data_IF_004471152484
#
_entry.id   IF_004471152484
#
_cell.length_a   1.000
_cell.length_b   1.000
_cell.length_c   1.000
_cell.angle_alpha   90.00
_cell.angle_beta   90.00
_cell.angle_gamma   90.00
#
_symmetry.space_group_name_H-M   'P 1'
#
loop_
_entity.id
_entity.type
_entity.pdbx_description
1 polymer ?
#
# COMPACT_ATOMS: atom_id res chain seq x y z
N UNK A 1 9.78 5.87 11.70
CA UNK A 1 10.59 6.23 10.14
C UNK A 1 10.02 5.09 9.11
N UNK A 2 9.25 5.77 8.21
CA UNK A 2 8.77 4.71 7.08
C UNK A 2 10.33 3.64 6.46
N UNK A 3 10.27 2.59 6.40
CA UNK A 3 11.22 1.58 5.30
C UNK A 3 11.37 2.12 3.83
N UNK A 4 11.91 3.10 3.47
CA UNK A 4 11.77 3.15 2.24
C UNK A 4 12.70 2.83 0.98
N UNK A 5 13.40 1.42 1.64
CA UNK A 5 14.14 0.69 1.37
C UNK A 5 13.84 -1.01 1.15
N UNK A 6 12.14 -1.31 1.57
CA UNK A 6 12.19 -2.70 2.16
C UNK A 6 10.95 -2.79 0.32
N UNK A 7 11.44 -3.69 -0.02
CA UNK A 7 10.39 -4.83 -1.01
C UNK A 7 9.09 -5.01 -0.43
N UNK A 8 8.65 -5.49 0.63
CA UNK A 8 8.13 -5.99 1.50
C UNK A 8 6.63 -5.26 1.27
N UNK A 9 5.53 -5.58 0.78
CA UNK A 9 4.09 -5.58 0.80
C UNK A 9 3.15 -6.64 1.75
N UNK A 10 2.45 -5.75 2.56
CA UNK A 10 1.39 -6.57 3.66
C UNK A 10 -0.06 -6.81 2.54
N UNK A 11 -0.44 -7.99 2.25
CA UNK A 11 -2.44 -7.90 1.85
C UNK A 11 -2.31 -8.64 3.24
N UNK A 12 -3.60 -8.10 3.67
CA UNK A 12 -4.38 -9.29 4.59
C UNK A 12 -6.26 -9.08 3.92
N UNK A 13 -6.36 -10.18 4.08
CA UNK A 13 -7.95 -11.11 3.70
C UNK A 13 -8.39 -11.11 4.92
N UNK A 14 -10.03 -11.34 5.08
CA UNK A 14 -10.58 -11.70 6.10
C UNK A 14 -10.79 -13.19 5.62
N UNK A 15 -11.41 -13.70 4.14
CA UNK A 15 -11.80 -14.97 4.12
C UNK A 15 -10.92 -15.33 2.96
N UNK A 16 -11.14 -16.77 3.13
CA UNK A 16 -10.51 -17.90 1.96
C UNK A 16 -10.62 -17.72 0.56
N UNK A 17 -11.80 -17.28 -0.15
CA UNK A 17 -12.23 -16.90 -1.52
C UNK A 17 -11.61 -15.45 -1.73
N UNK A 18 -11.06 -14.52 -0.38
CA UNK A 18 -10.12 -13.50 -1.31
C UNK A 18 -8.70 -13.78 -0.70
N UNK A 19 -8.64 -14.53 -0.02
CA UNK A 19 -7.12 -14.86 0.27
C UNK A 19 -6.67 -15.75 -1.24
N UNK A 20 -7.18 -16.66 -1.42
CA UNK A 20 -6.95 -17.30 -2.96
C UNK A 20 -7.30 -16.49 -4.10
N UNK A 21 -7.82 -15.21 -4.44
CA UNK A 21 -7.80 -14.53 -5.24
C UNK A 21 -6.89 -13.74 -5.30
N UNK A 22 -6.10 -13.20 -4.18
CA UNK A 22 -5.06 -12.52 -3.66
C UNK A 22 -3.86 -13.31 -4.19
N UNK A 23 -4.01 -14.62 -3.80
CA UNK A 23 -2.57 -15.25 -4.60
C UNK A 23 -2.27 -16.19 -5.52
N UNK A 24 -3.56 -16.12 -6.14
CA UNK A 24 -3.42 -15.83 -7.52
C UNK A 24 -3.07 -15.13 -8.53
N UNK A 25 -2.60 -14.10 -7.88
CA UNK A 25 -1.79 -13.26 -9.11
C UNK A 25 -0.49 -12.78 -8.41
N UNK A 26 -0.46 -13.95 -7.56
CA UNK A 26 1.43 -14.30 -7.32
C UNK A 26 1.98 -15.43 -8.00
N UNK A 27 3.48 -15.07 -7.90
CA UNK A 27 3.89 -16.22 -8.64
C UNK A 27 5.07 -16.71 -7.09
N UNK A 28 5.76 -17.88 -7.65
CA UNK A 28 6.88 -18.12 -6.97
C UNK A 28 6.09 -18.15 -5.03
N UNK A 29 5.46 -18.85 -4.38
CA UNK A 29 4.86 -18.57 -3.22
C UNK A 29 5.33 -19.60 -2.69
N UNK A 30 5.42 -19.40 -1.21
CA UNK A 30 6.73 -20.00 -0.31
C UNK A 30 5.74 -19.70 0.89
N UNK A 31 5.61 -20.94 1.99
CA UNK A 31 5.07 -20.38 3.35
C UNK A 31 6.04 -19.73 4.05
N UNK A 32 5.49 -18.98 4.90
CA UNK A 32 6.50 -18.22 5.91
C UNK A 32 5.62 -18.05 7.44
N UNK A 33 6.37 -18.62 8.33
CA UNK A 33 5.59 -19.17 9.47
C UNK A 33 5.94 -18.22 10.67
N UNK A 34 5.16 -16.86 11.13
CA UNK A 34 5.53 -15.78 12.32
C UNK A 34 5.63 -17.07 13.65
N UNK A 35 6.87 -17.05 14.11
CA UNK A 35 7.26 -17.62 15.57
C UNK A 35 5.63 -17.92 16.38
N UNK A 36 4.66 -16.90 16.57
CA UNK A 36 3.36 -16.69 17.79
C UNK A 36 2.00 -17.32 16.77
N UNK A 37 2.67 -18.11 15.14
CA UNK A 37 1.15 -18.81 14.86
C UNK A 37 0.77 -18.08 13.81
N UNK A 38 1.12 -16.77 13.38
CA UNK A 38 0.28 -15.91 12.01
C UNK A 38 1.25 -16.56 11.06
N UNK A 39 0.61 -17.39 9.62
CA UNK A 39 0.81 -18.04 8.71
C UNK A 39 0.73 -16.75 7.66
N UNK A 40 1.62 -16.57 6.61
CA UNK A 40 1.63 -15.98 5.49
C UNK A 40 2.32 -17.05 4.14
N UNK A 41 1.44 -16.72 3.31
CA UNK A 41 1.81 -16.72 2.18
C UNK A 41 2.93 -16.07 1.38
N UNK A 42 4.27 -15.76 0.98
CA UNK A 42 5.18 -15.04 0.73
C UNK A 42 4.86 -15.11 -1.41
N UNK A 43 4.74 -14.28 -1.69
CA UNK A 43 4.78 -14.52 -3.44
C UNK A 43 5.59 -13.73 -4.25
N UNK A 44 5.64 -13.04 -5.59
CA UNK A 44 6.29 -12.36 -6.22
C UNK A 44 5.35 -11.65 -6.94
N UNK A 45 5.04 -10.52 -7.15
CA UNK A 45 4.19 -10.14 -8.08
C UNK A 45 5.07 -9.81 -9.41
N UNK A 46 4.69 -10.35 -10.73
CA UNK A 46 5.16 -10.39 -11.83
C UNK A 46 5.03 -8.76 -12.15
N UNK A 47 6.40 -8.93 -12.80
CA UNK A 47 7.08 -7.82 -13.98
C UNK A 47 7.80 -6.83 -12.61
N UNK A 48 7.49 -7.16 -11.42
CA UNK A 48 7.85 -6.15 -10.44
C UNK A 48 8.76 -6.49 -9.57
N UNK A 49 9.49 -5.31 -8.98
CA UNK A 49 10.69 -6.10 -7.22
C UNK A 49 9.59 -6.09 -6.30
N UNK A 50 8.01 -5.91 -6.38
CA UNK A 50 7.62 -6.41 -5.03
C UNK A 50 7.63 -7.71 -4.60
N UNK A 51 7.54 -7.72 -2.76
CA UNK A 51 7.17 -9.27 -2.24
C UNK A 51 5.92 -9.24 -1.62
N UNK A 52 5.07 -9.60 -1.88
CA UNK A 52 3.70 -9.94 -1.09
C UNK A 52 3.72 -11.13 -0.15
N UNK A 53 3.25 -10.22 1.02
CA UNK A 53 3.20 -11.50 2.58
C UNK A 53 1.64 -11.53 2.27
N UNK A 54 0.45 -12.12 2.13
CA UNK A 54 -0.82 -12.44 2.12
C UNK A 54 -0.88 -13.45 3.30
N UNK A 55 -2.03 -13.11 4.11
CA UNK A 55 -2.29 -13.81 4.94
C UNK A 55 -4.08 -13.43 5.74
N UNK A 56 -4.53 -14.71 5.49
CA UNK A 56 -6.43 -14.80 6.17
C UNK A 56 -6.27 -14.24 7.35
N UNK A 57 -6.38 -12.87 7.96
CA UNK A 57 -7.00 -12.14 9.40
C UNK A 57 -8.32 -12.98 9.69
N UNK A 58 -9.08 -13.25 9.35
CA UNK A 58 -10.24 -13.62 9.71
C UNK A 58 -11.37 -12.30 9.78
N UNK A 59 -12.40 -12.54 10.03
CA UNK A 59 -13.43 -11.29 10.08
C UNK A 59 -13.12 -10.59 11.47
N UNK A 60 -13.75 -9.12 11.22
CA UNK A 60 -13.86 -8.42 12.46
C UNK A 60 -12.73 -7.33 12.72
N UNK A 61 -13.39 -6.31 13.22
CA UNK A 61 -11.85 -5.09 13.45
C UNK A 61 -10.87 -5.14 14.58
N UNK A 62 -11.29 -6.55 15.36
CA UNK A 62 -10.48 -6.82 16.81
C UNK A 62 -9.50 -7.25 16.22
N UNK A 63 -9.77 -8.89 15.63
CA UNK A 63 -8.90 -9.36 15.17
C UNK A 63 -8.17 -8.65 13.71
N UNK A 64 -8.58 -8.33 12.81
CA UNK A 64 -7.75 -7.19 12.29
C UNK A 64 -7.01 -6.31 12.90
N UNK A 65 -6.95 -5.78 13.66
CA UNK A 65 -6.12 -4.77 14.55
C UNK A 65 -4.34 -5.36 15.04
N UNK A 66 -4.61 -6.55 16.01
CA UNK A 66 -3.94 -6.85 16.30
C UNK A 66 -2.86 -8.15 15.36
N UNK A 67 -3.92 -8.29 14.26
CA UNK A 67 -2.82 -9.26 13.05
C UNK A 67 -2.24 -8.36 12.42
N UNK A 68 -2.84 -7.33 11.83
CA UNK A 68 -1.99 -5.91 11.05
C UNK A 68 -1.05 -5.17 12.12
N UNK A 69 -0.86 -5.22 13.73
CA UNK A 69 0.08 -4.79 14.34
C UNK A 69 1.50 -5.74 14.02
N UNK A 70 0.96 -7.10 14.22
CA UNK A 70 1.43 -7.85 14.55
C UNK A 70 2.46 -8.11 13.05
N UNK A 71 1.93 -7.90 11.97
CA UNK A 71 2.70 -8.36 10.57
C UNK A 71 3.49 -6.76 10.37
N UNK A 72 2.75 -5.71 10.73
CA UNK A 72 4.06 -4.50 10.38
C UNK A 72 4.62 -4.65 11.77
N UNK A 73 4.91 -5.25 12.83
CA UNK A 73 6.16 -5.31 13.49
C UNK A 73 7.08 -6.17 13.52
N UNK A 74 6.64 -7.54 12.38
CA UNK A 74 7.66 -8.13 12.27
C UNK A 74 8.44 -7.97 10.78
N UNK A 75 7.36 -7.65 9.82
CA UNK A 75 8.17 -7.39 8.37
C UNK A 75 8.76 -6.54 7.96
N UNK A 76 7.62 -5.30 9.00
CA UNK A 76 8.56 -3.73 8.67
C UNK A 76 8.42 -3.52 7.30
N UNK A 77 6.88 -3.79 6.92
CA UNK A 77 6.61 -3.78 5.33
C UNK A 77 6.64 -2.06 4.88
N UNK A 78 6.83 -2.00 3.16
CA UNK A 78 6.49 -0.60 3.17
C UNK A 78 5.37 -0.04 3.03
N UNK A 79 4.25 -0.79 2.64
CA UNK A 79 2.96 -0.47 3.19
C UNK A 79 1.86 -2.00 3.35
N UNK A 80 1.18 -1.52 3.75
CA UNK A 80 -0.19 -2.62 4.11
C UNK A 80 -1.21 -2.36 3.65
N UNK A 81 -1.95 -3.40 2.52
CA UNK A 81 -3.58 -3.20 2.36
C UNK A 81 -4.57 -4.42 3.34
N UNK A 82 -5.44 -3.93 3.08
CA UNK A 82 -6.68 -5.20 3.24
C UNK A 82 -7.66 -5.18 2.14
N UNK A 83 -7.80 -5.98 1.30
CA UNK A 83 -7.91 -6.58 0.32
C UNK A 83 -9.07 -7.51 0.84
N UNK A 84 -10.37 -7.82 -0.01
CA UNK A 84 -11.75 -8.50 0.18
C UNK A 84 -12.99 -7.87 -0.07
N UNK A 85 -14.02 -8.41 0.28
CA UNK A 85 -14.99 -8.19 -0.36
C UNK A 85 -15.92 -7.22 0.59
N UNK A 86 -16.95 -6.35 -0.07
CA UNK A 86 -18.18 -5.45 0.75
C UNK A 86 -19.53 -5.72 0.52
N UNK A 87 -20.24 -5.29 0.86
CA UNK A 87 -21.80 -5.04 0.60
C UNK A 87 -21.51 -3.48 0.21
N UNK A 88 -21.93 -3.12 -1.06
CA UNK A 88 -22.54 -1.79 -1.93
C UNK A 88 -23.71 -1.15 -1.58
N UNK A 89 -23.01 0.26 -1.15
CA UNK A 89 -24.09 0.73 -0.59
C UNK A 89 -24.74 2.23 -1.46
N UNK A 90 -24.35 2.25 -2.84
CA UNK A 90 -24.57 3.12 -3.90
C UNK A 90 -25.14 2.76 -4.73
N UNK A 91 -26.07 3.31 -5.58
CA UNK A 91 -27.14 2.75 -6.71
C UNK A 91 -25.87 2.90 -7.75
N UNK A 92 -25.09 3.88 -7.84
CA UNK A 92 -24.48 4.39 -8.83
C UNK A 92 -23.08 2.73 -8.82
N UNK A 93 -22.77 2.14 -7.46
CA UNK A 93 -21.36 0.86 -7.70
C UNK A 93 -22.21 -0.12 -7.58
N UNK A 94 -22.06 -0.95 -8.90
CA UNK A 94 -22.44 -2.56 -9.26
C UNK A 94 -21.82 -3.58 -8.38
N UNK A 95 -22.55 -4.67 -8.86
CA UNK A 95 -21.36 -5.91 -8.19
C UNK A 95 -20.57 -6.32 -9.33
N UNK A 96 -19.83 -6.36 -8.59
CA UNK A 96 -18.07 -6.78 -9.18
C UNK A 96 -17.44 -5.43 -9.18
N UNK A 97 -18.18 -4.24 -8.76
CA UNK A 97 -17.57 -3.40 -8.95
C UNK A 97 -16.21 -3.09 -7.97
N UNK A 98 -15.35 -2.37 -7.75
CA UNK A 98 -14.25 -2.29 -6.66
C UNK A 98 -14.36 -0.90 -6.07
N UNK A 99 -14.02 -0.73 -4.83
CA UNK A 99 -14.03 0.46 -3.85
C UNK A 99 -12.87 0.49 -3.78
N UNK A 100 -12.68 1.60 -3.87
CA UNK A 100 -10.78 1.65 -3.11
C UNK A 100 -11.01 2.92 -2.02
N UNK A 101 -10.77 2.77 -0.70
CA UNK A 101 -10.75 3.42 0.37
C UNK A 101 -10.35 5.04 0.11
N UNK A 102 -11.14 5.79 0.14
CA UNK A 102 -10.34 6.79 0.19
C UNK A 102 -10.25 7.69 2.05
N UNK A 103 -11.37 6.83 2.90
CA UNK A 103 -11.30 6.99 4.00
C UNK A 103 -11.86 5.82 4.58
N UNK A 104 -11.55 5.66 5.63
CA UNK A 104 -12.31 4.01 6.39
C UNK A 104 -12.73 5.05 7.70
N UNK A 105 -14.36 4.68 7.70
CA UNK A 105 -15.46 5.38 8.42
C UNK A 105 -15.29 3.97 9.85
N UNK A 106 -15.24 3.99 11.12
CA UNK A 106 -15.23 3.00 12.06
C UNK A 106 -16.87 3.96 12.34
N UNK A 107 -17.90 3.59 12.11
CA UNK A 107 -19.27 3.78 12.13
C UNK A 107 -19.89 3.48 14.11
N UNK A 108 -19.78 2.54 14.44
CA UNK A 108 -20.25 1.94 15.76
C UNK A 108 -19.82 2.91 16.93
N UNK A 109 -18.91 3.42 17.05
CA UNK A 109 -18.51 4.46 18.28
C UNK A 109 -19.46 5.41 18.77
N UNK A 110 -20.13 5.47 19.35
CA UNK A 110 -21.14 6.42 20.18
C UNK A 110 -21.78 6.18 21.52
N UNK A 111 -22.70 6.75 22.23
CA UNK A 111 -23.18 6.78 23.51
C UNK A 111 -24.74 6.67 22.98
N UNK A 112 -25.24 5.08 23.54
CA UNK A 112 -26.55 5.06 23.85
C UNK A 112 -27.15 5.16 25.25
N UNK A 113 -28.17 6.93 24.85
CA UNK A 113 -28.76 6.91 25.97
C UNK A 113 -30.38 6.96 26.20
N UNK A 114 -30.99 7.54 26.86
CA UNK A 114 -32.73 7.78 26.64
C UNK A 114 -33.03 8.61 25.49
N UNK A 115 -31.87 8.95 24.94
CA UNK A 115 -32.75 10.02 23.75
C UNK A 115 -32.25 9.61 22.20
N UNK A 116 -31.54 7.95 22.66
CA UNK A 116 -31.25 7.35 21.37
C UNK A 116 -29.36 7.17 21.23
N UNK A 117 -28.94 6.72 20.22
CA UNK A 117 -28.00 6.08 20.08
C UNK A 117 -27.03 7.85 19.30
N UNK A 118 -26.04 8.35 20.37
CA UNK A 118 -25.49 9.45 19.59
C UNK A 118 -23.84 9.35 19.51
N UNK A 119 -23.46 9.01 17.73
CA UNK A 119 -22.14 8.56 16.72
C UNK A 119 -21.24 9.62 17.38
N UNK A 120 -20.13 8.92 17.82
CA UNK A 120 -18.86 9.11 18.14
C UNK A 120 -18.14 8.56 16.90
N UNK A 121 -18.26 8.83 15.66
CA UNK A 121 -17.35 7.93 14.53
C UNK A 121 -15.87 7.87 15.08
N UNK A 122 -15.01 7.13 14.13
CA UNK A 122 -13.40 7.38 13.76
C UNK A 122 -13.40 6.97 12.61
N UNK A 123 -12.65 8.39 11.79
CA UNK A 123 -12.42 8.13 10.53
C UNK A 123 -10.55 8.05 10.47
N UNK A 124 -10.37 7.18 9.76
CA UNK A 124 -8.74 7.17 8.77
C UNK A 124 -8.99 7.43 8.04
N UNK A 125 -8.02 8.49 7.12
CA UNK A 125 -7.45 8.96 5.90
C UNK A 125 -6.22 7.72 5.21
N UNK A 126 -7.10 7.45 4.42
CA UNK A 126 -5.86 6.50 3.54
C UNK A 126 -4.72 7.01 3.07
N UNK A 127 -3.78 6.30 2.44
CA UNK A 127 -2.68 7.15 1.82
C UNK A 127 -2.56 7.45 1.01
N UNK A 128 -2.38 9.04 0.53
CA UNK A 128 -2.12 9.51 -0.33
C UNK A 128 -1.63 8.96 -1.57
N UNK A 129 -0.10 8.53 -1.36
CA UNK A 129 0.31 7.87 -2.09
C UNK A 129 -0.51 6.70 -3.20
N UNK A 130 -1.08 5.48 -1.68
CA UNK A 130 -1.33 4.39 -2.45
C UNK A 130 -2.88 4.89 -3.30
N UNK A 131 -3.35 5.71 -2.60
CA UNK A 131 -4.63 6.76 -3.80
C UNK A 131 -4.10 7.03 -5.14
N UNK A 132 -3.28 7.33 -5.00
CA UNK A 132 -2.32 8.12 -6.56
C UNK A 132 -2.14 7.08 -7.30
N UNK A 133 -1.53 5.67 -6.64
CA UNK A 133 -1.33 4.39 -7.39
C UNK A 133 -2.32 3.67 -7.85
N UNK A 134 -3.80 3.77 -7.46
CA UNK A 134 -4.93 2.91 -7.61
C UNK A 134 -5.30 3.96 -8.83
N UNK A 135 -5.73 5.03 -8.02
CA UNK A 135 -5.88 5.93 -9.51
C UNK A 135 -5.32 6.28 -11.44
N UNK A 136 -3.92 5.45 -10.59
CA UNK A 136 -2.70 5.36 -12.04
C UNK A 136 -3.57 4.09 -12.55
N UNK A 137 -3.60 3.16 -12.22
CA UNK A 137 -3.92 1.71 -12.00
C UNK A 137 -5.35 1.32 -13.01
N UNK A 138 -6.32 2.43 -12.03
CA UNK A 138 -7.88 2.38 -12.79
C UNK A 138 -8.28 2.55 -14.21
N UNK A 139 -7.08 3.15 -14.84
CA UNK A 139 -7.00 3.75 -15.82
C UNK A 139 -7.00 2.74 -17.30
N UNK A 140 -6.59 1.45 -16.88
CA UNK A 140 -5.87 0.16 -17.60
C UNK A 140 -5.08 -0.90 -17.07
N UNK A 141 -4.39 -0.29 -16.29
CA UNK A 141 -3.68 -1.80 -15.53
C UNK A 141 -4.36 -2.81 -14.96
N UNK A 142 -5.19 -2.64 -14.62
CA UNK A 142 -5.76 -3.67 -13.54
C UNK A 142 -6.84 -4.72 -14.51
N UNK A 143 -7.25 -3.76 -15.75
CA UNK A 143 -7.75 -4.47 -16.72
C UNK A 143 -7.43 -5.52 -17.09
N UNK A 144 -6.36 -5.74 -17.46
CA UNK A 144 -5.09 -7.06 -17.85
C UNK A 144 -5.25 -8.15 -16.93
N UNK A 145 -5.04 -7.56 -15.41
CA UNK A 145 -5.35 -8.54 -14.18
C UNK A 145 -6.16 -9.62 -13.91
N UNK A 146 -7.90 -8.57 -14.67
CA UNK A 146 -8.91 -9.63 -14.75
C UNK A 146 -9.06 -10.38 -15.91
N UNK A 147 -9.06 -11.72 -15.96
CA UNK A 147 -9.11 -12.27 -17.15
C UNK A 147 -10.32 -13.58 -17.32
N UNK A 148 -11.46 -13.89 -18.12
CA UNK A 148 -11.34 -13.12 -19.93
C UNK A 148 -11.70 -11.81 -19.07
N UNK A 149 -12.02 -11.15 -20.53
CA UNK A 149 -13.13 -9.66 -20.23
C UNK A 149 -14.26 -9.72 -19.80
N UNK A 150 -15.38 -9.30 -18.83
CA UNK A 150 -16.09 -9.07 -18.13
C UNK A 150 -16.92 -8.63 -18.54
N UNK A 151 -18.12 -8.29 -19.32
CA UNK A 151 -19.17 -7.72 -19.59
C UNK A 151 -20.54 -7.23 -19.19
N UNK A 152 -20.81 -6.49 -17.96
CA UNK A 152 -19.98 -4.93 -18.35
C UNK A 152 -18.79 -4.81 -17.70
N UNK A 153 -17.35 -4.07 -18.07
CA UNK A 153 -16.50 -4.05 -17.41
C UNK A 153 -16.36 -3.97 -16.00
N UNK A 154 -16.12 -4.05 -15.01
CA UNK A 154 -16.03 -3.40 -13.39
C UNK A 154 -15.71 -2.23 -13.56
N UNK A 155 -15.65 -1.05 -12.90
CA UNK A 155 -15.28 -0.07 -12.38
C UNK A 155 -14.75 0.26 -11.16
N UNK A 156 -13.35 1.20 -10.49
CA UNK A 156 -13.09 1.48 -9.71
C UNK A 156 -13.58 2.86 -9.43
N UNK A 157 -14.25 2.83 -7.90
CA UNK A 157 -14.65 3.84 -7.03
C UNK A 157 -13.73 4.03 -6.26
N UNK A 158 -13.64 5.68 -5.83
CA UNK A 158 -12.90 5.83 -4.61
C UNK A 158 -13.92 6.91 -3.89
N UNK A 159 -14.08 6.49 -2.77
CA UNK A 159 -15.14 6.63 -1.89
C UNK A 159 -14.69 6.26 -0.26
N UNK A 160 -15.52 6.55 0.38
CA UNK A 160 -15.35 6.39 1.54
C UNK A 160 -16.19 4.99 2.38
N UNK A 161 -15.51 4.01 2.86
CA UNK A 161 -15.97 2.56 3.19
C UNK A 161 -16.19 2.98 4.94
N UNK A 162 -17.84 2.03 5.16
CA UNK A 162 -17.86 1.56 6.75
C UNK A 162 -17.36 0.48 6.85
N UNK A 163 -16.65 0.68 8.82
CA UNK A 163 -15.96 -0.26 9.57
C UNK A 163 -16.84 -0.20 10.23
N UNK A 164 -17.48 -1.60 10.64
CA UNK A 164 -17.78 -2.31 11.71
C UNK A 164 -17.73 -3.63 12.43
N UNK A 165 -18.72 -4.55 13.24
CA UNK A 165 -18.57 -5.47 13.48
C UNK A 165 -20.22 -5.84 13.55
N UNK A 166 -21.12 -4.97 12.69
CA UNK A 166 -22.54 -6.06 12.25
C UNK A 166 -22.05 -6.16 10.57
N UNK A 167 -23.09 -7.31 10.10
CA UNK A 167 -22.84 -8.13 8.97
C UNK A 167 -24.62 -6.95 8.22
N UNK A 168 -24.07 -6.15 7.51
CA UNK A 168 -25.62 -5.26 7.45
C UNK A 168 -26.60 -5.96 6.03
N UNK A 169 -27.19 -7.03 6.63
CA UNK A 169 -28.25 -7.64 5.50
C UNK A 169 -29.66 -7.55 5.38
N UNK A 170 -30.38 -6.02 5.53
CA UNK A 170 -31.44 -5.77 6.13
C UNK A 170 -31.45 -4.34 4.75
N UNK A 171 -32.74 -4.02 4.53
CA UNK A 171 -33.27 -2.94 3.79
C UNK A 171 -34.47 -2.41 5.06
N UNK A 172 -34.54 -1.01 5.23
CA UNK A 172 -35.25 -0.28 6.44
C UNK A 172 -34.89 -0.57 7.28
N UNK A 173 -33.54 -0.79 7.94
CA UNK A 173 -33.14 -1.53 9.42
C UNK A 173 -33.35 -0.24 9.89
N UNK A 174 -33.00 0.17 11.34
CA UNK A 174 -33.02 1.09 11.83
C UNK A 174 -31.22 1.92 11.90
N UNK A 175 -30.50 0.72 11.62
CA UNK A 175 -29.18 1.01 11.10
C UNK A 175 -29.05 1.14 9.76
N UNK A 176 -29.67 0.79 8.63
CA UNK A 176 -29.53 1.37 7.65
C UNK A 176 -30.10 3.07 7.49
N UNK A 177 -31.24 2.83 8.01
CA UNK A 177 -31.95 4.71 7.92
C UNK A 177 -30.51 5.46 9.19
N UNK A 178 -30.08 4.80 9.98
CA UNK A 178 -28.60 6.12 10.74
C UNK A 178 -27.66 5.64 9.87
N UNK A 179 -27.26 4.96 9.21
CA UNK A 179 -26.21 4.66 8.45
C UNK A 179 -26.27 6.13 6.80
N UNK A 180 -27.88 5.77 6.51
CA UNK A 180 -27.79 6.65 5.21
C UNK A 180 -27.91 8.43 5.85
N UNK A 181 -28.49 8.68 7.11
CA UNK A 181 -28.50 9.97 7.36
C UNK A 181 -27.45 10.49 7.64
N UNK A 182 -26.49 9.67 8.67
CA UNK A 182 -25.06 10.15 8.81
C UNK A 182 -24.03 9.71 8.06
N UNK A 183 -23.54 9.16 7.34
CA UNK A 183 -22.60 8.37 6.27
C UNK A 183 -23.14 8.27 5.33
N UNK A 184 -23.76 8.81 3.69
CA UNK A 184 -24.42 9.19 3.17
C UNK A 184 -23.15 9.12 2.10
N UNK A 185 -22.24 9.40 2.21
CA UNK A 185 -20.77 9.80 1.18
C UNK A 185 -20.20 8.16 0.98
N UNK A 186 -20.26 6.95 1.99
CA UNK A 186 -20.12 5.50 1.85
C UNK A 186 -20.70 4.89 0.85
N UNK A 187 -19.58 4.21 0.12
CA UNK A 187 -19.61 3.41 -0.73
C UNK A 187 -19.67 2.32 -0.95
N UNK A 188 -19.67 1.57 0.16
CA UNK A 188 -18.76 0.19 0.47
C UNK A 188 -19.34 0.53 2.33
N UNK A 189 -19.43 -1.00 3.02
CA UNK A 189 -19.50 -1.57 4.04
C UNK A 189 -18.86 -2.95 4.95
N UNK A 190 -18.40 -3.15 5.48
CA UNK A 190 -17.42 -3.88 5.41
C UNK A 190 -17.59 -4.19 7.43
N UNK A 191 -16.20 -5.32 7.73
CA UNK A 191 -16.07 -5.57 8.89
C UNK A 191 -14.68 -5.36 9.48
N UNK A 192 -13.61 -5.11 8.86
CA UNK A 192 -12.44 -5.20 9.09
C UNK A 192 -11.16 -4.00 9.22
N UNK A 193 -11.75 -3.06 8.09
CA UNK A 193 -11.20 -1.91 7.74
C UNK A 193 -10.76 -1.11 9.04
N UNK A 194 -11.73 -0.36 9.63
CA UNK A 194 -11.98 0.03 10.95
C UNK A 194 -10.42 -0.33 12.26
N UNK A 195 -10.70 -1.25 12.28
CA UNK A 195 -9.42 -2.42 13.07
C UNK A 195 -7.72 -2.25 11.91
N UNK A 196 -7.99 -2.62 10.90
CA UNK A 196 -6.33 -2.22 10.09
C UNK A 196 -5.81 -0.69 10.14
N UNK A 197 -6.67 -0.10 9.67
CA UNK A 197 -6.60 1.69 9.54
C UNK A 197 -5.85 2.16 11.02
N UNK A 198 -6.40 1.60 12.26
CA UNK A 198 -6.22 2.15 13.73
C UNK A 198 -5.04 1.44 14.29
N UNK A 199 -4.77 0.36 13.66
CA UNK A 199 -3.43 -0.59 13.32
C UNK A 199 -2.33 -0.05 12.73
N UNK A 200 -2.44 0.01 11.97
CA UNK A 200 -1.58 0.98 10.72
C UNK A 200 -1.50 2.40 10.89
N UNK A 201 -2.17 3.04 11.58
CA UNK A 201 -1.94 4.66 12.23
C UNK A 201 -1.62 4.24 13.87
N UNK A 202 -1.80 3.60 14.12
CA UNK A 202 -0.79 3.65 15.75
C UNK A 202 0.36 3.38 16.05
N UNK A 203 0.77 1.72 15.16
CA UNK A 203 2.17 1.72 14.81
C UNK A 203 3.16 2.50 14.34
N UNK A 204 3.13 3.69 14.31
CA UNK A 204 3.87 4.74 13.43
C UNK A 204 3.56 5.17 12.24
N UNK A 205 2.40 5.28 11.91
CA UNK A 205 1.73 5.39 10.73
C UNK A 205 2.52 5.21 9.30
N UNK A 206 2.10 3.43 8.96
CA UNK A 206 2.86 3.34 7.82
C UNK A 206 1.59 3.23 6.94
N UNK A 207 1.87 3.21 5.69
CA UNK A 207 0.79 3.59 4.69
C UNK A 207 -0.28 2.85 4.41
N UNK A 208 -1.09 2.58 4.17
CA UNK A 208 -2.01 2.01 4.26
C UNK A 208 -3.39 2.20 3.08
N UNK A 209 -3.96 0.92 2.52
CA UNK A 209 -5.23 0.94 1.71
C UNK A 209 -6.34 0.00 1.79
N UNK A 210 -7.45 0.42 1.79
CA UNK A 210 -8.76 -0.09 1.61
C UNK A 210 -9.00 -1.16 0.46
N UNK A 211 -8.77 -1.89 -0.02
CA UNK A 211 -9.45 -2.61 -1.33
C UNK A 211 -10.72 -3.46 -1.38
N UNK A 212 -12.01 -3.14 -1.98
CA UNK A 212 -13.44 -4.03 -1.60
C UNK A 212 -13.45 -4.36 -3.25
N UNK A 213 -13.79 -5.43 -3.00
CA UNK A 213 -15.08 -5.97 -4.56
C UNK A 213 -16.43 -5.96 -3.50
N UNK A 214 -17.31 -5.56 -4.85
CA UNK A 214 -18.26 -5.31 -4.30
C UNK A 214 -19.41 -6.78 -4.53
N UNK A 215 -19.76 -7.91 -3.43
CA UNK A 215 -20.15 -8.90 -3.65
C UNK A 215 -21.74 -9.15 -3.20
N UNK A 216 -22.46 -7.84 -2.98
CA UNK A 216 -23.88 -7.35 -2.36
C UNK A 216 -24.02 -6.26 -2.22
N UNK A 217 -25.56 -5.83 -2.19
CA UNK A 217 -25.88 -4.40 -1.87
C UNK A 217 -26.64 -4.13 -0.27
N UNK A 218 -26.30 -5.13 0.51
CA UNK A 218 -26.25 -5.10 1.51
C UNK A 218 -27.70 -4.61 1.81
N UNK A 219 -28.41 -5.16 1.49
CA UNK A 219 -29.76 -4.56 1.40
C UNK A 219 -31.05 -5.87 1.89
N UNK A 220 -30.59 -6.88 2.17
CA UNK A 220 -31.22 -8.22 2.55
C UNK A 220 -31.28 -9.00 1.91
N UNK A 221 -30.55 -8.79 0.70
CA UNK A 221 -31.17 -10.14 -0.60
C UNK A 221 -29.20 -11.11 -0.86
N UNK A 222 -28.41 -10.86 0.69
CA UNK A 222 -27.10 -11.54 0.66
C UNK A 222 -27.32 -12.94 0.06
N UNK A 223 -28.02 -13.66 0.51
CA UNK A 223 -28.23 -15.35 0.33
C UNK A 223 -28.14 -15.38 -1.08
N UNK A 224 -28.67 -14.38 -2.03
CA UNK A 224 -29.74 -14.75 -3.58
C UNK A 224 -27.78 -14.85 -3.97
N UNK A 225 -26.81 -13.26 -3.60
CA UNK A 225 -26.03 -13.33 -4.12
C UNK A 225 -24.83 -14.08 -3.78
N UNK A 226 -25.04 -14.89 -2.53
CA UNK A 226 -23.90 -15.61 -2.45
C UNK A 226 -23.77 -17.42 -3.66
N UNK A 227 -25.10 -17.69 -3.34
CA UNK A 227 -25.17 -18.46 -4.22
C UNK A 227 -25.25 -18.04 -5.86
N UNK A 228 -24.59 -16.98 -6.24
CA UNK A 228 -24.86 -16.55 -7.67
C UNK A 228 -22.84 -16.56 -7.80
N UNK A 229 -21.64 -16.75 -7.44
CA UNK A 229 -20.74 -16.87 -7.31
C UNK A 229 -20.29 -15.40 -7.49
N UNK A 230 -21.07 -14.52 -6.92
CA UNK A 230 -20.66 -12.87 -6.75
C UNK A 230 -19.39 -12.34 -6.01
N UNK A 231 -19.05 -13.68 -4.97
CA UNK A 231 -17.93 -13.16 -3.47
C UNK A 231 -16.93 -13.45 -4.78
N UNK A 232 -16.62 -14.63 -5.59
CA UNK A 232 -15.64 -14.99 -6.46
C UNK A 232 -14.38 -14.53 -7.04
N UNK A 233 -16.22 -13.84 -7.77
CA UNK A 233 -15.60 -12.22 -8.93
C UNK A 233 -15.65 -11.00 -8.35
N UNK A 234 -15.91 -10.53 -7.20
CA UNK A 234 -15.42 -9.62 -6.06
C UNK A 234 -14.16 -9.65 -5.74
N UNK A 235 -14.10 -10.85 -5.25
CA UNK A 235 -12.92 -10.92 -4.43
C UNK A 235 -11.28 -10.95 -5.34
N UNK A 236 -11.90 -11.73 -6.71
CA UNK A 236 -10.96 -11.72 -7.92
C UNK A 236 -10.94 -9.85 -8.29
N UNK A 237 -11.41 -9.18 -8.23
CA UNK A 237 -11.54 -7.88 -8.81
C UNK A 237 -10.54 -7.00 -7.87
N UNK A 238 -10.88 -7.32 -6.95
CA UNK A 238 -10.50 -6.19 -5.78
C UNK A 238 -8.73 -7.10 -5.63
N UNK A 239 -8.77 -8.00 -5.69
CA UNK A 239 -7.28 -8.78 -5.84
C UNK A 239 -6.09 -7.99 -7.08
N UNK A 240 -7.09 -7.87 -8.29
CA UNK A 240 -6.44 -7.38 -9.59
C UNK A 240 -6.10 -5.74 -9.10
N UNK A 241 -7.06 -5.34 -8.58
CA UNK A 241 -6.89 -3.94 -8.33
C UNK A 241 -5.94 -3.65 -7.52
N UNK A 242 -5.90 -4.90 -6.46
CA UNK A 242 -4.66 -4.13 -5.30
C UNK A 242 -3.64 -4.35 -6.05
N UNK A 243 -3.38 -5.42 -6.76
CA UNK A 243 -1.84 -5.89 -7.24
C UNK A 243 -1.71 -4.52 -8.26
N UNK A 244 -2.40 -4.06 -9.27
CA UNK A 244 -2.55 -3.21 -10.03
C UNK A 244 -1.90 -1.86 -9.47
N UNK A 245 -2.20 -1.49 -8.17
CA UNK A 245 -1.80 -0.28 -7.38
C UNK A 245 -0.64 -0.94 -7.00
N UNK A 246 -0.19 -2.02 -6.37
CA UNK A 246 1.35 -1.76 -5.89
C UNK A 246 2.21 -2.17 -7.17
N UNK A 247 1.43 -2.37 -8.43
CA UNK A 247 2.75 -2.71 -9.54
C UNK A 247 2.70 -1.06 -10.02
N UNK A 248 2.13 0.07 -9.62
CA UNK A 248 2.14 1.33 -9.78
C UNK A 248 3.17 2.10 -8.67
N UNK A 249 3.44 1.19 -7.76
CA UNK A 249 4.43 2.18 -6.66
C UNK A 249 5.42 2.21 -7.80
N UNK A 250 6.46 3.37 -7.50
CA UNK A 250 7.70 3.53 -7.29
C UNK A 250 9.12 2.85 -6.79
N UNK A 251 9.25 1.56 -6.73
CA UNK A 251 10.51 1.11 -6.65
C UNK A 251 11.13 1.59 -5.50
N UNK A 252 11.45 0.51 -4.61
CA UNK A 252 12.86 1.33 -3.50
C UNK A 252 14.01 1.75 -4.21
N UNK A 253 14.66 2.80 -3.86
CA UNK A 253 15.78 3.62 -4.45
C UNK A 253 16.57 3.10 -4.45
N UNK A 254 16.93 1.78 -3.32
CA UNK A 254 17.91 0.79 -3.26
C UNK A 254 18.41 -0.03 -4.38
N UNK A 255 17.38 -0.27 -5.16
CA UNK A 255 17.25 -1.00 -6.36
C UNK A 255 17.34 -0.72 -7.66
N UNK A 256 17.19 0.77 -8.19
CA UNK A 256 17.52 1.68 -8.80
C UNK A 256 18.74 2.11 -8.63
N UNK A 257 19.30 1.81 -7.84
CA UNK A 257 21.22 2.42 -7.77
C UNK A 257 21.57 0.78 -8.44
N UNK A 258 21.42 -0.20 -8.17
CA UNK A 258 21.72 -1.59 -8.18
C UNK A 258 21.62 -2.21 -9.73
N UNK A 259 20.58 -1.41 -10.64
CA UNK A 259 19.94 -1.45 -11.69
C UNK A 259 20.63 -0.68 -12.82
N UNK A 260 21.33 0.70 -12.04
CA UNK A 260 21.93 1.55 -12.87
C UNK A 260 23.41 0.89 -13.61
N UNK A 261 23.49 0.75 -14.50
CA UNK A 261 25.14 -0.04 -15.33
C UNK A 261 25.77 1.32 -14.81
N UNK A 262 27.07 1.77 -14.83
CA UNK A 262 28.22 2.21 -14.36
C UNK A 262 28.06 3.10 -15.92
N UNK A 263 27.49 4.18 -16.24
CA UNK A 263 27.82 5.17 -17.33
C UNK A 263 28.95 4.90 -17.72
N UNK A 264 29.56 4.18 -19.05
CA UNK A 264 30.59 4.32 -19.64
C UNK A 264 31.19 5.46 -20.12
N UNK A 265 32.03 6.39 -18.90
CA UNK A 265 32.17 7.71 -19.07
C UNK A 265 32.66 8.13 -20.50
N UNK A 266 31.82 8.59 -21.48
CA UNK A 266 32.72 9.07 -22.30
C UNK A 266 33.92 9.84 -22.41
N UNK A 267 35.08 9.33 -22.47
CA UNK A 267 36.50 9.65 -22.80
C UNK A 267 36.39 10.45 -23.98
N UNK A 268 36.34 12.18 -23.61
CA UNK A 268 36.78 12.91 -24.89
C UNK A 268 38.19 12.92 -25.10
N UNK A 269 38.67 12.21 -26.21
CA UNK A 269 39.67 12.00 -26.75
C UNK A 269 40.12 13.59 -27.24
N UNK A 270 40.42 14.70 -26.55
CA UNK A 270 41.48 15.47 -27.18
C UNK A 270 43.22 15.23 -28.04
N UNK A 271 43.28 14.83 -29.23
CA UNK A 271 44.29 14.79 -29.65
C UNK A 271 44.61 15.85 -29.82
N UNK A 272 45.62 15.77 -28.78
CA UNK A 272 47.54 16.96 -29.12
C UNK A 272 48.52 16.11 -28.86
N UNK A 273 48.74 15.10 -29.72
CA UNK A 273 50.23 14.29 -29.63
C UNK A 273 51.28 15.56 -29.66
N UNK A 274 52.11 15.21 -28.71
CA UNK A 274 53.38 15.87 -28.49
C UNK A 274 54.39 15.03 -27.37
N UNK A 275 55.81 14.57 -27.98
CA UNK A 275 56.80 14.25 -27.14
C UNK A 275 57.24 13.34 -25.86
N UNK A 276 57.72 12.24 -26.19
CA UNK A 276 58.53 11.27 -25.45
C UNK A 276 59.13 11.97 -24.27
N UNK A 277 59.01 11.46 -23.11
CA UNK A 277 60.51 10.91 -22.18
C UNK A 277 59.90 10.31 -20.74
N UNK A 278 60.93 9.09 -20.32
CA UNK A 278 60.46 8.66 -19.75
C UNK A 278 60.93 8.44 -18.02
N UNK A 279 59.97 7.87 -17.16
CA UNK A 279 60.66 7.22 -16.28
C UNK A 279 59.77 6.06 -15.25
N UNK A 280 60.35 4.80 -15.18
CA UNK A 280 60.28 4.08 -14.35
C UNK A 280 59.19 4.03 -12.98
N UNK A 281 58.76 2.46 -12.70
CA UNK A 281 57.80 2.30 -11.70
C UNK A 281 58.05 2.76 -10.34
N UNK A 282 56.76 2.72 -9.70
CA UNK A 282 56.94 2.23 -8.24
C UNK A 282 55.52 2.07 -7.70
N UNK A 283 55.02 0.60 -6.71
CA UNK A 283 53.97 0.55 -6.37
C UNK A 283 53.45 0.76 -5.17
N UNK A 284 51.86 1.18 -4.84
CA UNK A 284 50.78 0.80 -4.06
C UNK A 284 50.34 1.96 -3.43
N UNK A 285 48.96 1.79 -3.40
CA UNK A 285 48.18 2.30 -1.87
C UNK A 285 47.86 3.91 -1.71
N UNK A 286 47.61 4.29 -1.79
CA UNK A 286 46.31 5.28 -1.03
C UNK A 286 45.26 6.22 -2.12
N UNK A 287 44.43 5.81 -1.49
CA UNK A 287 43.11 5.99 -2.44
C UNK A 287 43.32 8.06 -2.80
N UNK A 288 43.42 8.91 -3.81
CA UNK A 288 43.01 9.66 -3.46
C UNK A 288 41.56 10.28 -3.62
N UNK A 289 41.35 11.15 -3.07
CA UNK A 289 39.66 11.39 -3.33
C UNK A 289 39.80 12.88 -3.91
N UNK A 290 39.28 12.49 -4.86
CA UNK A 290 38.64 14.06 -5.68
C UNK A 290 37.64 14.80 -5.98
N UNK A 291 37.14 15.46 -5.35
CA UNK A 291 36.05 16.19 -4.95
C UNK A 291 36.44 17.23 -6.32
N UNK A 292 35.23 17.72 -6.78
CA UNK A 292 35.31 19.02 -8.12
C UNK A 292 33.86 19.82 -7.57
N UNK A 293 33.92 20.66 -7.27
CA UNK A 293 32.57 21.33 -7.20
C UNK A 293 32.36 22.46 -8.61
N UNK A 294 31.50 22.51 -8.67
CA UNK A 294 30.85 23.73 -9.76
C UNK A 294 29.47 24.22 -8.98
N UNK A 295 29.78 25.74 -9.15
CA UNK A 295 29.14 26.67 -8.89
C UNK A 295 29.59 26.72 -6.76
N UNK A 296 30.53 27.74 -6.88
CA UNK A 296 30.45 29.10 -5.62
C UNK A 296 30.01 27.99 -3.74
N UNK A 297 29.53 26.74 -3.85
CA UNK A 297 29.94 26.23 -2.49
C UNK A 297 30.69 25.79 -1.83
N UNK A 298 30.85 25.85 -0.12
CA UNK A 298 32.04 24.87 0.14
C UNK A 298 32.23 23.34 0.17
N UNK A 299 33.43 22.88 0.30
CA UNK A 299 33.82 21.17 0.07
C UNK A 299 33.62 21.40 1.53
N UNK A 300 32.83 19.95 2.40
CA UNK A 300 32.92 19.74 3.34
C UNK A 300 33.94 17.62 3.24
N UNK A 301 35.10 17.98 3.33
CA UNK A 301 35.93 16.29 3.39
C UNK A 301 35.56 16.27 5.13
N UNK A 302 35.44 14.87 5.27
CA UNK A 302 35.49 13.59 6.62
C UNK A 302 36.40 12.90 6.61
N UNK A 303 37.47 12.82 7.26
CA UNK A 303 38.50 11.99 8.01
C UNK A 303 38.43 11.83 9.16
N UNK A 304 38.42 10.96 9.93
CA UNK A 304 38.60 10.16 11.25
C UNK A 304 37.85 11.27 11.80
N UNK A 305 36.78 11.78 12.15
CA UNK A 305 36.17 11.76 13.45
C UNK A 305 36.18 12.90 14.40
N UNK A 306 37.20 14.32 13.78
CA UNK A 306 37.07 15.78 14.31
C UNK A 306 36.82 16.33 13.23
N UNK A 307 35.68 17.10 13.55
CA UNK A 307 35.32 18.64 12.74
C UNK A 307 36.13 19.86 13.43
N UNK A 308 37.15 20.73 12.87
CA UNK A 308 37.77 22.12 13.24
C UNK A 308 36.79 22.73 12.15
N UNK A 309 36.78 23.84 13.04
CA UNK A 309 35.93 25.03 12.29
C UNK A 309 36.78 25.90 11.71
N UNK A 310 37.40 26.48 11.00
CA UNK A 310 37.79 27.56 10.42
C UNK A 310 37.16 28.47 9.97
N UNK A 311 36.91 29.57 11.06
CA UNK A 311 36.34 30.72 10.07
C UNK A 311 37.42 31.81 9.44
N UNK A 312 37.30 31.57 8.17
CA UNK A 312 37.54 32.63 7.35
C UNK A 312 37.42 33.93 7.49
N UNK A 313 38.65 34.65 7.97
CA UNK A 313 38.56 36.26 8.15
C UNK A 313 37.86 37.17 6.85
N UNK A 314 36.20 37.02 7.18
CA UNK A 314 35.62 38.15 6.57
C UNK A 314 33.88 38.08 6.60
N UNK A 315 33.64 37.85 8.05
CA UNK A 315 32.44 37.93 8.65
C UNK A 315 32.71 39.21 9.32
N UNK A 316 31.86 40.07 8.84
CA UNK A 316 31.37 41.62 9.50
C UNK A 316 30.05 41.70 9.86
N UNK A 317 29.86 41.99 10.93
CA UNK A 317 28.44 42.71 12.08
C UNK A 317 27.36 43.08 10.65
N UNK A 318 26.64 42.79 10.44
CA UNK A 318 24.94 43.24 10.63
C UNK A 318 24.14 42.31 10.65
#
# INVERSE_FOLDING_TARGET
MVSTGTKTIVVLTALPVEYLAVTRQLTNLRREDHPTGMIFERGELPDTPWEIYVAEAGEGNQTAAVLTERAITWLKPRAVFFTGIAGGRKRDVALGDVVVATQVWGYQGGKQGPDGFKGRPRAWETSFELQQAARYASRGPWIERISPSVDPMPCMHFKPVLAGEIVLDSSGSALEEYLDLHYNGAAAIEMEGAGFASAAHLAGTVPFLVVRGISDKADGTKQVTDTSGNQDTAAHHAAAATMAAIAALRAPAALQAADAEPERGHVWKDGHDTGTAGAQAASADSQKQINSASNGGAVYAVQNGSQIINNGRDAGDR
#
